data_IF_332993972815
#
_entry.id   IF_332993972815
#
_cell.length_a   1.000
_cell.length_b   1.000
_cell.length_c   1.000
_cell.angle_alpha   90.00
_cell.angle_beta   90.00
_cell.angle_gamma   90.00
#
_symmetry.space_group_name_H-M   'P 1'
#
loop_
_entity.id
_entity.type
_entity.pdbx_description
1 polymer ?
#
# COMPACT_ATOMS: atom_id res chain seq x y z
N UNK A 1 6.37 -10.53 -24.88
CA UNK A 1 7.41 -9.95 -23.67
C UNK A 1 6.75 -9.15 -22.32
N UNK A 2 5.62 -8.22 -22.64
CA UNK A 2 5.43 -7.44 -21.53
C UNK A 2 4.35 -7.84 -20.23
N UNK A 3 3.86 -9.63 -20.43
CA UNK A 3 3.04 -10.14 -19.28
C UNK A 3 4.12 -10.48 -18.25
N UNK A 4 5.41 -10.69 -18.55
CA UNK A 4 6.21 -11.53 -18.04
C UNK A 4 7.18 -10.38 -16.90
N UNK A 5 6.93 -9.01 -17.42
CA UNK A 5 7.67 -7.71 -16.32
C UNK A 5 6.16 -7.75 -15.77
N UNK A 6 4.94 -8.14 -15.60
CA UNK A 6 3.94 -7.36 -14.38
C UNK A 6 3.67 -8.54 -13.31
N UNK A 7 3.82 -9.55 -14.07
CA UNK A 7 3.94 -10.61 -13.34
C UNK A 7 5.36 -10.89 -12.03
N UNK A 8 6.34 -10.49 -12.67
CA UNK A 8 7.72 -9.92 -11.95
C UNK A 8 7.79 -8.93 -10.72
N UNK A 9 6.83 -8.21 -11.35
CA UNK A 9 6.28 -6.73 -10.46
C UNK A 9 5.67 -7.22 -9.10
N UNK A 10 4.40 -8.21 -9.39
CA UNK A 10 3.87 -8.41 -8.90
C UNK A 10 4.38 -9.52 -7.64
N UNK A 11 4.95 -10.84 -8.38
CA UNK A 11 5.98 -11.52 -7.20
C UNK A 11 7.11 -10.50 -6.69
N UNK A 12 7.90 -9.37 -6.84
CA UNK A 12 8.44 -9.20 -6.18
C UNK A 12 8.41 -7.94 -5.20
N UNK A 13 7.21 -7.73 -5.25
CA UNK A 13 6.04 -6.59 -4.27
C UNK A 13 5.73 -7.60 -3.09
N UNK A 14 5.47 -8.62 -3.75
CA UNK A 14 4.90 -9.96 -2.83
C UNK A 14 6.45 -10.44 -2.12
N UNK A 15 7.45 -10.43 -2.60
CA UNK A 15 8.58 -11.05 -1.56
C UNK A 15 9.36 -10.06 -1.24
N UNK A 16 9.54 -8.77 -1.22
CA UNK A 16 9.89 -7.62 -0.55
C UNK A 16 9.26 -7.43 0.56
N UNK A 17 7.34 -7.47 0.16
CA UNK A 17 6.62 -7.84 2.15
C UNK A 17 7.36 -8.58 2.96
N UNK A 18 6.91 -9.92 1.77
CA UNK A 18 7.53 -11.27 2.51
C UNK A 18 9.06 -11.42 3.56
N UNK A 19 9.92 -10.33 2.72
CA UNK A 19 11.36 -10.26 3.23
C UNK A 19 11.33 -9.50 4.44
N UNK A 20 10.75 -7.98 4.21
CA UNK A 20 10.74 -7.48 5.59
C UNK A 20 9.79 -7.48 6.67
N UNK A 21 9.11 -8.49 6.40
CA UNK A 21 8.28 -9.27 7.75
C UNK A 21 9.01 -10.28 8.34
N UNK A 22 9.57 -11.05 7.27
CA UNK A 22 11.10 -11.88 7.73
C UNK A 22 12.30 -11.29 8.46
N UNK A 23 12.65 -9.77 8.09
CA UNK A 23 13.52 -8.92 8.80
C UNK A 23 13.15 -8.64 9.80
N UNK A 24 11.95 -8.21 9.90
CA UNK A 24 11.25 -7.79 11.08
C UNK A 24 11.46 -8.69 12.32
N UNK A 25 11.10 -9.78 11.97
CA UNK A 25 11.21 -11.10 13.10
C UNK A 25 12.35 -11.53 13.66
N UNK A 26 13.67 -11.39 12.39
CA UNK A 26 14.99 -11.92 13.05
C UNK A 26 15.66 -11.03 14.26
N UNK A 27 15.21 -9.75 14.05
CA UNK A 27 15.16 -9.05 15.31
C UNK A 27 14.65 -9.23 16.65
N UNK A 28 13.36 -10.02 16.65
CA UNK A 28 13.06 -10.67 17.78
C UNK A 28 14.03 -11.92 18.37
N UNK A 29 14.68 -12.37 17.70
CA UNK A 29 15.71 -13.49 18.08
C UNK A 29 17.11 -13.11 18.66
N UNK A 30 17.67 -12.04 17.66
CA UNK A 30 18.80 -11.02 18.22
C UNK A 30 18.52 -10.62 19.45
N UNK A 31 17.81 -10.50 20.04
CA UNK A 31 17.63 -9.79 21.52
C UNK A 31 17.57 -8.31 21.40
N UNK A 32 17.48 -7.75 19.97
CA UNK A 32 17.67 -6.59 19.17
C UNK A 32 16.40 -5.88 19.96
N UNK A 33 14.91 -6.43 20.09
CA UNK A 33 14.14 -6.08 20.13
C UNK A 33 13.33 -6.04 18.28
N UNK A 34 12.32 -6.43 18.36
CA UNK A 34 11.05 -6.66 16.95
C UNK A 34 11.50 -4.80 16.69
N UNK A 35 12.59 -5.03 15.17
CA UNK A 35 12.39 -3.82 14.41
C UNK A 35 11.04 -3.34 13.86
N UNK A 36 10.26 -2.53 13.63
CA UNK A 36 9.08 -2.60 12.64
C UNK A 36 9.02 -1.41 11.16
N UNK A 37 10.94 -1.21 11.68
CA UNK A 37 11.39 -0.10 10.77
C UNK A 37 12.02 -0.60 9.07
N UNK A 38 12.26 -2.10 8.99
CA UNK A 38 12.67 -2.70 7.64
C UNK A 38 11.14 -3.16 6.92
N UNK A 39 10.01 -2.84 7.30
CA UNK A 39 8.46 -3.23 6.74
C UNK A 39 8.19 -1.77 6.63
N UNK A 40 8.47 -0.82 7.31
CA UNK A 40 8.20 0.30 7.12
C UNK A 40 8.31 0.73 5.84
N UNK A 41 10.06 0.68 5.73
CA UNK A 41 10.81 1.10 4.65
C UNK A 41 10.07 0.33 3.34
N UNK A 42 9.67 -0.92 3.14
CA UNK A 42 9.62 -2.15 2.10
C UNK A 42 8.27 -1.38 1.57
N UNK A 43 7.45 -0.83 2.64
CA UNK A 43 5.68 0.07 2.50
C UNK A 43 6.08 1.02 1.77
N UNK A 44 7.07 2.01 2.03
CA UNK A 44 6.98 3.76 1.84
C UNK A 44 8.07 3.36 0.58
N UNK A 45 8.46 2.38 0.00
CA UNK A 45 9.29 2.09 -1.01
C UNK A 45 7.99 1.73 -2.09
N UNK A 46 7.21 0.45 -1.94
CA UNK A 46 6.09 0.30 -2.59
C UNK A 46 5.04 1.57 -2.32
N UNK A 47 5.17 2.14 -1.78
CA UNK A 47 3.68 3.68 -2.11
C UNK A 47 4.46 4.54 -3.34
N UNK A 48 5.80 4.38 -3.10
CA UNK A 48 6.69 5.39 -3.55
C UNK A 48 6.10 4.77 -5.47
N UNK A 49 6.52 3.73 -5.46
CA UNK A 49 6.62 3.35 -7.16
C UNK A 49 4.94 3.28 -7.51
N UNK A 50 3.84 2.78 -6.77
CA UNK A 50 2.53 3.12 -6.96
C UNK A 50 2.23 4.43 -7.15
N UNK A 51 2.36 5.42 -6.33
CA UNK A 51 2.29 6.67 -6.20
C UNK A 51 2.96 7.13 -7.87
N UNK A 52 3.77 7.32 -8.07
CA UNK A 52 4.64 7.86 -9.31
C UNK A 52 3.74 6.94 -11.06
N UNK A 53 3.10 5.50 -10.64
CA UNK A 53 2.88 5.16 -11.46
C UNK A 53 1.41 5.20 -12.05
N UNK A 54 0.69 5.41 -10.78
CA UNK A 54 -0.77 5.32 -10.80
C UNK A 54 -1.10 6.66 -11.76
N UNK A 55 -0.77 7.62 -11.69
CA UNK A 55 -1.38 9.07 -12.22
C UNK A 55 -0.74 8.98 -13.84
N UNK A 56 0.71 8.12 -13.89
CA UNK A 56 0.77 8.28 -15.10
C UNK A 56 -0.04 7.02 -16.20
N UNK A 57 -0.07 5.95 -15.64
CA UNK A 57 -0.82 4.81 -15.87
C UNK A 57 -1.74 5.23 -16.48
N UNK A 58 -3.25 5.86 -15.97
CA UNK A 58 -4.41 6.55 -16.24
C UNK A 58 -4.62 7.93 -17.12
N UNK A 59 -3.02 8.34 -17.44
CA UNK A 59 -2.92 9.33 -18.58
C UNK A 59 -3.53 10.73 -17.96
N UNK A 60 -3.10 11.36 -16.84
CA UNK A 60 -4.31 12.48 -15.52
C UNK A 60 -3.82 13.30 -16.91
N UNK A 61 -4.18 14.42 -16.74
CA UNK A 61 -3.51 15.74 -17.08
C UNK A 61 -2.49 16.59 -16.50
N UNK A 62 -2.72 16.22 -15.29
CA UNK A 62 -1.43 16.87 -14.11
C UNK A 62 -0.98 15.70 -12.95
N UNK A 63 -0.42 14.41 -13.77
CA UNK A 63 -0.02 13.47 -12.37
C UNK A 63 1.41 13.73 -11.32
N UNK A 64 1.65 15.10 -11.64
CA UNK A 64 3.00 14.75 -10.26
C UNK A 64 1.90 15.44 -9.12
N UNK A 65 1.07 16.52 -9.45
CA UNK A 65 0.21 16.72 -8.04
C UNK A 65 -0.40 15.61 -6.92
N UNK A 66 -0.97 14.86 -7.80
CA UNK A 66 -1.53 13.41 -7.46
C UNK A 66 -0.62 13.19 -6.99
N UNK A 67 0.62 12.35 -7.49
CA UNK A 67 1.76 11.89 -7.15
C UNK A 67 2.25 12.21 -5.47
N UNK A 68 2.31 13.73 -5.55
CA UNK A 68 2.86 14.19 -4.14
C UNK A 68 1.76 14.15 -3.20
N UNK A 69 0.25 14.36 -3.72
CA UNK A 69 -0.90 13.50 -2.27
C UNK A 69 -0.83 12.21 -1.93
N UNK A 70 -0.92 11.37 -3.11
CA UNK A 70 -0.17 9.93 -2.34
C UNK A 70 0.92 9.49 -1.85
N UNK A 71 1.75 10.42 -2.27
CA UNK A 71 3.12 9.82 -1.34
C UNK A 71 3.09 10.56 -0.17
N UNK A 72 2.59 11.62 0.18
CA UNK A 72 2.32 12.66 1.47
C UNK A 72 1.62 11.73 2.33
N UNK A 73 0.05 11.27 2.03
CA UNK A 73 -0.98 10.69 2.50
C UNK A 73 -0.37 9.48 3.17
N UNK A 74 0.29 8.63 2.26
CA UNK A 74 0.93 7.14 2.37
C UNK A 74 1.39 7.21 3.20
N UNK A 75 2.66 7.92 2.81
CA UNK A 75 3.78 8.06 4.26
C UNK A 75 3.53 8.51 5.57
N UNK A 76 3.05 9.35 5.64
CA UNK A 76 2.10 9.88 6.81
C UNK A 76 1.41 8.66 7.35
N UNK A 77 0.54 7.72 7.17
CA UNK A 77 0.11 6.94 7.14
C UNK A 77 0.99 6.10 8.03
N UNK A 78 2.10 5.60 7.01
CA UNK A 78 3.29 4.92 7.17
C UNK A 78 4.05 4.74 8.62
N UNK A 79 4.19 5.87 8.90
CA UNK A 79 5.30 6.94 9.63
C UNK A 79 3.82 6.82 11.16
N UNK A 80 2.67 7.20 10.82
CA UNK A 80 1.59 6.52 12.56
C UNK A 80 1.90 5.82 12.71
N UNK A 81 1.74 4.77 11.92
CA UNK A 81 1.70 3.11 12.71
C UNK A 81 2.72 2.46 12.77
N UNK A 82 3.89 3.13 12.21
CA UNK A 82 5.48 2.93 12.92
C UNK A 82 5.80 3.19 14.25
N UNK A 83 4.89 4.48 14.70
CA UNK A 83 5.81 5.40 15.71
C UNK A 83 4.77 5.60 16.71
N UNK A 84 3.31 4.83 16.59
CA UNK A 84 2.12 4.64 17.46
C UNK A 84 2.05 2.94 17.98
N UNK A 85 2.57 2.77 19.17
CA UNK A 85 2.70 1.90 20.28
C UNK A 85 1.27 1.50 20.31
N UNK A 86 1.14 0.00 20.52
CA UNK A 86 -0.17 -0.50 20.96
C UNK A 86 -1.05 0.33 22.01
N UNK A 87 -2.14 -0.32 21.81
CA UNK A 87 -3.33 -1.25 21.10
C UNK A 87 -4.05 -0.45 19.43
N UNK A 88 -3.49 0.69 19.51
CA UNK A 88 -4.04 0.82 18.18
C UNK A 88 -3.17 1.71 17.31
N UNK A 89 -2.20 0.97 16.42
CA UNK A 89 -1.27 1.71 15.59
C UNK A 89 -2.04 1.86 14.55
N UNK A 90 -3.31 1.72 13.79
CA UNK A 90 -4.02 2.50 12.88
C UNK A 90 -4.86 3.75 13.08
N UNK A 91 -4.63 4.10 14.30
CA UNK A 91 -6.19 5.14 14.75
C UNK A 91 -5.56 6.61 14.42
N UNK A 92 -4.66 6.85 13.65
CA UNK A 92 -4.85 8.17 12.76
C UNK A 92 -3.96 7.83 11.38
N UNK A 93 -4.89 6.81 10.83
CA UNK A 93 -4.91 6.39 9.48
C UNK A 93 -6.38 6.92 8.73
N UNK A 94 -7.10 6.99 9.71
CA UNK A 94 -8.34 7.62 9.05
C UNK A 94 -7.92 9.36 9.36
N UNK A 95 -7.42 9.88 9.99
CA UNK A 95 -6.76 11.44 9.97
C UNK A 95 -6.08 11.74 8.47
N UNK A 96 -4.93 10.52 8.49
CA UNK A 96 -4.20 10.86 6.83
C UNK A 96 -4.72 10.70 6.04
N UNK A 97 -5.79 10.01 5.53
CA UNK A 97 -6.83 9.51 4.82
C UNK A 97 -7.73 11.06 4.24
N UNK A 98 -8.02 11.40 6.06
CA UNK A 98 -9.17 12.72 5.17
C UNK A 98 -8.04 13.88 4.58
N UNK A 99 -7.04 14.10 5.46
CA UNK A 99 -6.16 15.05 4.95
C UNK A 99 -5.72 15.07 3.12
N UNK A 100 -5.40 14.06 3.51
CA UNK A 100 -5.18 13.37 1.81
C UNK A 100 -6.68 13.64 0.39
N UNK A 101 -7.51 13.60 1.22
CA UNK A 101 -9.24 13.44 0.10
C UNK A 101 -9.22 15.38 0.74
N UNK A 102 -9.11 16.03 1.17
CA UNK A 102 -9.04 17.73 1.37
C UNK A 102 -7.91 18.27 0.41
N UNK A 103 -6.70 17.39 0.32
CA UNK A 103 -5.98 17.60 -0.43
C UNK A 103 -6.24 17.50 -2.00
N UNK A 104 -6.56 16.30 -2.15
CA UNK A 104 -7.20 16.41 -3.29
C UNK A 104 -8.45 17.28 -3.89
N UNK A 105 -9.22 16.99 -3.52
CA UNK A 105 -10.34 18.19 -3.89
C UNK A 105 -10.19 19.78 -3.69
N UNK A 106 -8.98 20.24 -2.78
CA UNK A 106 -8.26 21.25 -3.02
C UNK A 106 -7.38 21.97 -4.25
N UNK A 107 -6.63 20.75 -4.40
CA UNK A 107 -6.17 20.43 -6.34
C UNK A 107 -7.07 20.66 -6.86
N UNK A 108 -8.23 20.37 -7.04
CA UNK A 108 -9.30 20.12 -7.81
C UNK A 108 -10.09 21.55 -7.96
N UNK A 109 -9.78 22.51 -6.75
CA UNK A 109 -10.52 23.98 -6.91
C UNK A 109 -9.55 24.82 -7.29
N UNK A 110 -8.34 24.51 -7.20
CA UNK A 110 -7.13 25.29 -7.66
C UNK A 110 -7.19 25.32 -9.41
N UNK A 111 -7.48 23.93 -9.88
CA UNK A 111 -7.23 23.58 -11.16
C UNK A 111 -8.79 24.19 -11.70
N UNK A 112 -9.43 25.11 -11.01
CA UNK A 112 -10.73 25.28 -11.76
C UNK A 112 -11.80 24.51 -12.01
N UNK A 113 -13.33 25.29 -12.70
CA UNK A 113 -14.28 24.73 -12.83
C UNK A 113 -14.29 23.68 -14.26
N UNK A 114 -14.01 24.84 -14.92
CA UNK A 114 -13.60 24.12 -16.52
C UNK A 114 -12.24 22.94 -17.15
N UNK A 115 -11.92 22.76 -15.76
CA UNK A 115 -10.72 21.56 -16.16
C UNK A 115 -10.88 20.50 -16.77
N UNK A 116 -10.78 19.67 -17.65
CA UNK A 116 -11.02 18.54 -18.51
C UNK A 116 -10.87 17.59 -17.72
N UNK A 117 -11.58 16.60 -17.21
CA UNK A 117 -11.52 15.03 -17.01
C UNK A 117 -11.32 15.32 -15.56
N UNK A 118 -11.48 16.42 -14.59
CA UNK A 118 -11.83 16.46 -13.40
C UNK A 118 -12.59 15.44 -12.32
N UNK A 119 -13.51 14.76 -12.79
CA UNK A 119 -14.24 14.01 -12.09
C UNK A 119 -13.35 12.67 -11.99
N UNK A 120 -12.60 12.20 -13.35
CA UNK A 120 -11.96 11.37 -13.57
C UNK A 120 -10.54 11.41 -12.59
N UNK A 121 -10.06 12.36 -12.85
CA UNK A 121 -8.83 12.76 -12.05
C UNK A 121 -9.44 12.91 -10.47
N UNK A 122 -10.30 12.97 -10.08
CA UNK A 122 -10.91 13.01 -8.87
C UNK A 122 -10.94 11.49 -8.39
N UNK A 123 -11.32 10.60 -9.13
CA UNK A 123 -11.61 8.82 -8.40
C UNK A 123 -10.62 8.33 -8.74
N UNK A 124 -9.36 8.95 -9.46
CA UNK A 124 -8.29 8.00 -9.44
C UNK A 124 -7.34 8.43 -8.55
N UNK A 125 -7.62 9.62 -8.01
CA UNK A 125 -6.78 10.06 -7.05
C UNK A 125 -7.47 9.58 -5.46
N UNK A 126 -8.91 9.57 -5.37
CA UNK A 126 -9.24 9.14 -3.96
C UNK A 126 -8.94 7.79 -3.97
N UNK A 127 -8.82 7.10 -4.80
CA UNK A 127 -8.91 5.75 -5.06
C UNK A 127 -7.44 5.08 -4.94
N UNK A 128 -6.41 5.77 -5.35
CA UNK A 128 -4.98 5.51 -5.28
C UNK A 128 -4.33 6.42 -3.47
N UNK A 129 -5.57 6.92 -2.85
CA UNK A 129 -5.29 7.47 -1.81
C UNK A 129 -5.61 6.50 -0.48
N UNK A 130 -6.73 5.75 -1.03
CA UNK A 130 -7.28 4.51 -0.21
C UNK A 130 -5.75 3.48 -0.35
N UNK A 131 -5.68 2.51 -1.65
CA UNK A 131 -4.79 2.39 -1.85
C UNK A 131 -3.48 2.50 -0.76
N UNK A 132 -2.62 3.61 -0.91
CA UNK A 132 -1.70 4.23 -0.49
C UNK A 132 -1.56 4.40 1.34
N UNK A 133 -3.18 4.99 1.50
CA UNK A 133 -3.10 4.96 2.91
C UNK A 133 -3.51 3.38 3.49
N UNK A 134 -4.15 2.38 3.21
CA UNK A 134 -4.17 1.32 3.41
C UNK A 134 -2.98 0.32 3.62
N UNK A 135 -2.00 0.84 2.85
CA UNK A 135 -0.66 0.03 2.85
C UNK A 135 -0.04 0.25 4.14
N UNK A 136 -0.12 1.11 5.26
CA UNK A 136 0.36 1.10 6.49
C UNK A 136 -0.27 -0.05 7.24
N UNK A 137 -0.85 -0.75 7.50
CA UNK A 137 -1.89 -1.78 7.66
C UNK A 137 -1.04 -3.13 7.68
N UNK A 138 0.01 -3.18 6.50
CA UNK A 138 1.18 -3.73 6.20
C UNK A 138 2.06 -3.74 7.78
N UNK A 139 2.59 -2.42 8.28
CA UNK A 139 3.21 -2.13 9.01
C UNK A 139 2.79 -2.66 10.89
N UNK A 140 1.48 -2.46 10.79
CA UNK A 140 0.41 -2.34 11.91
C UNK A 140 0.08 -4.05 12.30
N UNK A 141 -0.08 -4.93 11.73
CA UNK A 141 -0.08 -6.15 11.68
C UNK A 141 1.73 -6.55 12.31
N UNK A 142 2.50 -6.46 11.60
CA UNK A 142 3.67 -6.54 11.96
C UNK A 142 3.83 -6.09 13.69
N UNK A 143 3.15 -4.89 14.46
CA UNK A 143 3.62 -4.88 15.44
C UNK A 143 2.20 -5.49 17.00
N UNK A 144 1.18 -6.18 16.02
CA UNK A 144 0.48 -6.84 16.32
C UNK A 144 0.95 -8.27 16.77
N UNK A 145 1.93 -8.83 15.72
CA UNK A 145 2.62 -10.10 15.98
C UNK A 145 3.80 -9.93 16.67
N UNK A 146 4.02 -8.72 16.89
CA UNK A 146 5.49 -8.76 18.27
C UNK A 146 4.85 -8.99 19.35
N UNK A 147 3.35 -9.28 20.18
CA UNK A 147 2.75 -9.20 21.08
C UNK A 147 2.24 -10.79 21.08
N UNK A 148 1.77 -11.46 19.72
CA UNK A 148 0.73 -13.03 19.84
C UNK A 148 1.83 -13.53 19.62
N UNK A 149 1.60 -14.73 21.41
CA UNK A 149 2.71 -16.19 21.32
C UNK A 149 1.26 -17.13 20.32
N UNK A 150 0.53 -16.07 19.26
CA UNK A 150 -0.40 -17.34 18.31
C UNK A 150 0.79 -17.22 17.00
N UNK A 151 0.97 -18.63 16.85
CA UNK A 151 2.29 -18.86 15.34
C UNK A 151 1.05 -18.80 14.16
N UNK A 152 -0.07 -18.15 13.93
CA UNK A 152 -0.60 -18.11 12.71
C UNK A 152 -0.59 -17.37 12.62
N UNK A 153 -0.06 -15.70 13.53
CA UNK A 153 0.10 -14.90 12.31
C UNK A 153 0.55 -14.22 11.11
N UNK A 154 1.36 -14.89 11.26
CA UNK A 154 2.48 -15.11 9.69
C UNK A 154 1.93 -15.51 8.88
N UNK A 155 1.75 -16.77 9.09
CA UNK A 155 1.06 -17.79 7.78
C UNK A 155 -0.49 -17.19 7.58
N UNK A 156 -1.19 -16.50 7.86
CA UNK A 156 -2.13 -15.98 7.40
C UNK A 156 -2.31 -14.80 6.57
N UNK A 157 -1.13 -13.79 7.08
CA UNK A 157 -0.22 -13.09 6.43
C UNK A 157 0.30 -13.25 5.02
N UNK A 158 0.65 -14.32 4.80
CA UNK A 158 1.51 -14.77 4.16
C UNK A 158 0.91 -15.33 2.63
N UNK A 159 -0.33 -16.33 3.48
CA UNK A 159 -1.76 -16.88 2.86
C UNK A 159 -2.59 -15.68 1.94
N UNK A 160 -2.84 -14.66 2.22
CA UNK A 160 -2.91 -13.78 2.08
C UNK A 160 -2.50 -12.79 0.82
N UNK A 161 -1.62 -12.33 0.92
CA UNK A 161 0.04 -12.21 0.23
C UNK A 161 -0.47 -12.79 -1.03
N UNK A 162 0.21 -14.54 -0.73
CA UNK A 162 0.20 -15.28 -1.95
C UNK A 162 -1.16 -15.24 -2.97
N UNK A 163 -2.41 -15.42 -2.27
CA UNK A 163 -4.01 -15.52 -2.78
C UNK A 163 -4.21 -14.37 -3.54
N UNK A 164 -3.68 -12.74 -3.18
CA UNK A 164 -3.54 -11.76 -4.00
C UNK A 164 -2.88 -11.63 -5.00
N UNK A 165 -1.38 -12.17 -4.79
CA UNK A 165 -0.46 -12.12 -5.65
C UNK A 165 -1.13 -13.06 -6.64
N UNK A 166 -1.30 -14.32 -6.58
CA UNK A 166 -1.98 -15.26 -7.47
C UNK A 166 -3.60 -14.56 -8.62
N UNK A 167 -4.65 -13.91 -7.98
CA UNK A 167 -5.53 -13.09 -8.03
C UNK A 167 -5.14 -12.09 -9.32
N UNK A 168 -3.83 -11.22 -8.96
CA UNK A 168 -3.80 -10.33 -9.81
C UNK A 168 -2.85 -10.97 -10.77
N UNK A 169 -2.16 -12.37 -10.51
CA UNK A 169 -1.44 -12.64 -11.61
C UNK A 169 -2.45 -13.72 -12.85
N UNK A 170 -3.78 -14.15 -12.44
CA UNK A 170 -4.47 -14.52 -13.59
C UNK A 170 -5.36 -13.50 -13.88
N UNK A 171 -6.29 -12.45 -13.51
CA UNK A 171 -6.45 -11.45 -13.73
C UNK A 171 -5.65 -10.54 -14.50
N UNK A 172 -4.57 -10.43 -14.67
CA UNK A 172 -3.57 -9.51 -15.69
C UNK A 172 -3.29 -10.48 -17.00
N UNK A 173 -3.19 -11.22 -16.64
CA UNK A 173 -2.68 -12.83 -17.49
C UNK A 173 -3.76 -12.77 -18.89
N UNK A 174 -4.69 -12.16 -18.88
CA UNK A 174 -5.74 -12.52 -20.02
C UNK A 174 -5.78 -10.67 -20.98
N UNK A 175 -5.49 -9.34 -19.86
CA UNK A 175 -6.59 -8.60 -20.50
C UNK A 175 -5.60 -6.76 -20.55
N UNK A 176 -4.34 -7.04 -20.77
CA UNK A 176 -3.94 -5.41 -20.33
C UNK A 176 -3.53 -4.71 -22.30
N UNK A 177 -4.11 -3.46 -22.20
CA UNK A 177 -3.51 -2.22 -23.41
C UNK A 177 -2.13 -2.68 -23.43
N UNK A 178 -1.48 -1.92 -23.99
CA UNK A 178 -0.51 -1.29 -24.56
C UNK A 178 0.01 0.13 -23.15
N UNK A 179 0.32 -0.23 -22.35
CA UNK A 179 0.89 0.77 -21.15
C UNK A 179 2.12 0.26 -20.75
N UNK A 180 3.00 1.63 -20.33
CA UNK A 180 4.30 2.12 -19.76
C UNK A 180 4.63 0.97 -18.78
N UNK A 181 5.82 0.83 -18.20
CA UNK A 181 6.19 0.19 -17.77
C UNK A 181 6.15 0.54 -15.68
N UNK A 182 5.99 1.52 -15.67
CA UNK A 182 5.65 2.10 -14.58
C UNK A 182 4.06 2.15 -13.97
N UNK A 183 3.02 2.01 -15.01
CA UNK A 183 1.82 1.63 -14.70
C UNK A 183 1.18 0.16 -14.77
N UNK A 184 2.16 -0.23 -15.56
CA UNK A 184 1.85 -1.55 -14.89
C UNK A 184 1.76 -2.42 -13.51
N UNK A 185 2.96 -1.98 -12.86
CA UNK A 185 3.85 -1.71 -11.78
C UNK A 185 2.70 -1.31 -10.42
N UNK A 186 2.04 -0.43 -10.72
CA UNK A 186 0.92 0.65 -9.92
C UNK A 186 -0.33 -0.24 -9.99
N UNK A 187 -0.77 -1.20 -11.45
CA UNK A 187 -2.10 -1.59 -11.52
C UNK A 187 -1.68 -3.47 -10.52
N UNK A 188 -0.26 -3.89 -10.54
CA UNK A 188 -0.13 -4.97 -9.48
C UNK A 188 0.01 -4.78 -8.07
N UNK A 189 0.41 -3.18 -7.53
CA UNK A 189 0.45 -3.29 -6.44
C UNK A 189 -0.77 -2.72 -5.92
N UNK A 190 -1.68 -2.02 -6.67
CA UNK A 190 -2.76 -1.57 -5.61
C UNK A 190 -3.68 -2.24 -5.02
N UNK A 191 -4.08 -3.73 -5.11
CA UNK A 191 -4.75 -4.84 -4.48
C UNK A 191 -3.91 -5.50 -3.30
N UNK A 192 -2.44 -5.00 -3.28
CA UNK A 192 -1.37 -5.56 -2.15
C UNK A 192 -1.01 -4.81 -1.10
N UNK A 193 -1.41 -3.10 -1.64
CA UNK A 193 -1.02 -1.96 -0.75
C UNK A 193 -2.57 -2.37 0.19
N UNK A 194 -3.90 -2.19 -0.86
CA UNK A 194 -5.07 -1.65 -0.26
C UNK A 194 -5.18 -3.15 0.74
N UNK A 195 -5.02 -3.98 0.65
CA UNK A 195 -5.28 -5.67 1.68
C UNK A 195 -4.46 -5.16 3.01
N UNK A 196 -3.33 -4.60 3.08
CA UNK A 196 -2.64 -4.04 4.71
C UNK A 196 -3.44 -4.02 5.60
N UNK A 197 -4.58 -3.12 5.48
CA UNK A 197 -6.24 -2.87 6.44
C UNK A 197 -6.24 -4.24 6.92
N UNK A 198 -7.26 -4.98 5.13
CA UNK A 198 -7.75 -6.51 5.88
C UNK A 198 -6.85 -7.39 6.37
N UNK A 199 -5.96 -7.07 6.14
CA UNK A 199 -4.89 -8.52 7.33
C UNK A 199 -4.78 -7.70 8.70
N UNK A 200 -4.86 -6.78 8.88
CA UNK A 200 -4.75 -5.88 10.42
C UNK A 200 -5.83 -6.15 11.01
N UNK A 201 -7.19 -5.99 10.51
CA UNK A 201 -8.26 -6.34 11.21
C UNK A 201 -8.56 -7.82 11.10
N UNK A 202 -8.69 -8.59 10.40
CA UNK A 202 -8.77 -9.72 10.34
C UNK A 202 -8.01 -10.26 11.65
N UNK A 203 -6.52 -9.85 11.55
CA UNK A 203 -5.44 -10.61 12.84
C UNK A 203 -6.19 -10.09 14.14
N UNK A 204 -7.01 -8.84 14.18
CA UNK A 204 -7.03 -8.16 15.27
C UNK A 204 -8.43 -8.67 15.81
N UNK A 205 -9.39 -8.77 14.73
CA UNK A 205 -10.28 -10.03 15.68
C UNK A 205 -9.62 -10.92 16.05
N UNK A 206 -8.81 -12.01 15.51
CA UNK A 206 -8.36 -12.96 15.97
C UNK A 206 -7.81 -13.40 17.29
N UNK A 207 -7.87 -12.02 17.51
CA UNK A 207 -7.15 -11.72 18.61
C UNK A 207 -7.88 -11.62 20.30
N UNK A 208 -9.39 -11.60 19.98
CA UNK A 208 -9.97 -11.15 21.05
C UNK A 208 -10.85 -12.42 21.44
#
# INVERSE_FOLDING_TARGET
MRSKTIAAAAVLAAAALIVGAVAARAGLEDGAGASVYPMAGVVAVLIAVFAYGWPRLLKLPDPWHITWLLLLAGWAATLAATLTALPSPMQWMPLCLGLGVVGVFGSQLVRGTGATRRLESTLAALLGLLATTFASGWVAVLNLAVLGTNPLIVPVGAAVVALLTLVVLLILAGRLPRSTYAGSAAMTLAPLLASGTLVYFTQRLLLQ
#
